data_IF_682202731077
#
_entry.id   IF_682202731077
#
_cell.length_a   1.000
_cell.length_b   1.000
_cell.length_c   1.000
_cell.angle_alpha   90.00
_cell.angle_beta   90.00
_cell.angle_gamma   90.00
#
_symmetry.space_group_name_H-M   'P 1'
#
loop_
_entity.id
_entity.type
_entity.pdbx_description
1 polymer ?
#
# COMPACT_ATOMS: atom_id res chain seq x y z
N UNK A 1 -1.29 16.36 1.83
CA UNK A 1 -1.52 17.21 0.04
C UNK A 1 -2.79 16.35 -0.33
N UNK A 2 -3.81 16.65 -1.25
CA UNK A 2 -4.57 15.89 -1.46
C UNK A 2 -4.83 16.10 -2.73
N UNK A 3 -5.21 15.35 -3.49
CA UNK A 3 -5.22 15.19 -5.28
C UNK A 3 -6.74 14.69 -5.30
N UNK A 4 -6.72 14.76 -7.01
CA UNK A 4 -8.20 14.32 -7.13
C UNK A 4 -7.99 14.17 -8.43
N UNK A 5 -8.47 12.54 -8.15
CA UNK A 5 -8.04 11.34 -9.52
C UNK A 5 -8.55 11.46 -9.82
N UNK A 6 -10.16 11.91 -10.20
CA UNK A 6 -10.73 12.26 -11.65
C UNK A 6 -10.23 13.38 -12.32
N UNK A 7 -9.62 14.61 -11.53
CA UNK A 7 -8.79 15.21 -12.77
C UNK A 7 -7.74 14.78 -13.50
N UNK A 8 -7.27 14.47 -12.41
CA UNK A 8 -5.61 12.95 -13.36
C UNK A 8 -6.50 12.70 -14.35
N UNK A 9 -7.68 12.05 -13.72
CA UNK A 9 -7.96 11.02 -15.58
C UNK A 9 -8.48 11.43 -16.60
N UNK A 10 -8.79 12.97 -16.61
CA UNK A 10 -9.61 13.65 -17.14
C UNK A 10 -8.35 14.55 -17.94
N UNK A 11 -7.07 15.17 -17.84
CA UNK A 11 -6.30 15.56 -18.26
C UNK A 11 -5.15 14.71 -18.66
N UNK A 12 -4.86 13.08 -18.33
CA UNK A 12 -3.93 12.36 -18.42
C UNK A 12 -4.30 11.22 -18.99
N UNK A 13 -5.22 11.50 -19.14
CA UNK A 13 -6.42 9.94 -20.14
C UNK A 13 -5.14 8.78 -20.78
N UNK A 14 -4.71 9.39 -21.25
CA UNK A 14 -3.63 8.83 -22.33
C UNK A 14 -2.40 8.36 -21.96
N UNK A 15 -1.66 8.72 -20.57
CA UNK A 15 -0.78 8.49 -19.64
C UNK A 15 -0.78 7.85 -18.69
N UNK A 16 -2.09 7.83 -18.30
CA UNK A 16 -2.23 6.68 -16.72
C UNK A 16 -3.13 5.58 -16.98
N UNK A 17 -2.13 4.79 -15.63
CA UNK A 17 -3.42 3.41 -15.76
C UNK A 17 -4.35 4.05 -14.26
N UNK A 18 -5.65 3.33 -14.50
CA UNK A 18 -6.30 2.92 -13.61
C UNK A 18 -6.12 1.51 -13.26
N UNK A 19 -6.24 1.53 -11.56
CA UNK A 19 -6.32 0.09 -11.12
C UNK A 19 -7.89 -0.50 -11.24
N UNK A 20 -8.07 -1.67 -11.24
CA UNK A 20 -9.80 -1.83 -10.70
C UNK A 20 -10.25 -1.78 -9.24
N UNK A 21 -11.32 -1.07 -9.18
CA UNK A 21 -11.93 -0.62 -8.10
C UNK A 21 -12.17 -1.83 -7.08
N UNK A 22 -11.48 -2.23 -6.62
CA UNK A 22 -11.23 -3.20 -5.86
C UNK A 22 -10.87 -3.40 -4.35
N UNK A 23 -10.01 -1.78 -4.15
CA UNK A 23 -9.79 -1.17 -2.84
C UNK A 23 -10.27 -0.61 -1.75
N UNK A 24 -10.28 -0.63 -0.33
CA UNK A 24 -10.51 0.48 0.06
C UNK A 24 -9.90 0.96 1.25
N UNK A 25 -10.46 1.89 1.87
CA UNK A 25 -9.73 3.15 2.74
C UNK A 25 -9.77 2.66 3.94
N UNK A 26 -8.28 2.15 4.11
CA UNK A 26 -8.37 1.70 6.04
C UNK A 26 -7.66 2.65 6.83
N UNK A 27 -6.74 3.64 6.32
CA UNK A 27 -5.92 4.88 6.75
C UNK A 27 -6.64 5.80 7.58
N UNK A 28 -6.01 6.76 8.02
CA UNK A 28 -5.96 8.07 8.70
C UNK A 28 -6.41 8.84 7.59
N UNK A 29 -5.61 8.68 6.22
CA UNK A 29 -5.50 9.65 5.43
C UNK A 29 -6.22 8.82 4.08
N UNK A 30 -7.38 9.79 3.39
CA UNK A 30 -7.73 9.39 2.53
C UNK A 30 -7.08 9.71 1.01
N UNK A 31 -6.34 10.86 0.75
CA UNK A 31 -5.79 11.47 -0.17
C UNK A 31 -4.27 11.03 -0.24
N UNK A 32 -3.72 10.64 -0.87
CA UNK A 32 -2.32 10.43 -1.01
C UNK A 32 -1.47 10.41 -2.30
N UNK A 33 -0.33 10.36 -2.53
CA UNK A 33 0.29 9.89 -3.97
C UNK A 33 2.12 10.22 -3.42
N UNK A 34 3.00 9.12 -4.14
CA UNK A 34 4.14 9.60 -4.25
C UNK A 34 4.94 8.30 -5.23
N UNK A 35 6.25 8.28 -5.15
CA UNK A 35 6.67 7.54 -5.96
C UNK A 35 6.80 6.11 -5.39
N UNK A 36 6.45 4.91 -6.06
CA UNK A 36 6.29 3.87 -5.82
C UNK A 36 7.55 3.20 -5.61
N UNK A 37 7.21 1.91 -4.49
CA UNK A 37 8.49 1.30 -3.88
C UNK A 37 7.72 -0.03 -3.64
N UNK A 38 8.37 -0.74 -4.90
CA UNK A 38 7.46 -2.33 -4.61
C UNK A 38 8.09 -3.39 -3.69
N UNK A 39 6.82 -3.99 -3.34
CA UNK A 39 7.33 -5.25 -2.09
C UNK A 39 6.42 -6.29 -3.39
N UNK A 40 6.71 -8.00 -3.36
CA UNK A 40 6.15 -8.86 -3.17
C UNK A 40 6.44 -10.11 -2.06
N UNK A 41 4.96 -10.33 -1.42
CA UNK A 41 5.17 -11.28 -0.64
C UNK A 41 4.22 -12.26 -0.17
N UNK A 42 4.04 -13.71 -0.29
CA UNK A 42 2.82 -13.85 0.17
C UNK A 42 2.71 -14.63 2.15
N UNK A 43 1.44 -13.78 3.05
CA UNK A 43 1.24 -14.07 4.04
C UNK A 43 2.04 -14.14 5.04
N UNK A 44 3.08 -13.58 4.23
CA UNK A 44 4.85 -13.15 5.57
C UNK A 44 4.72 -11.56 5.19
N UNK A 45 5.26 -10.82 6.14
CA UNK A 45 5.34 -9.10 6.12
C UNK A 45 6.43 -8.72 7.13
N UNK A 46 7.54 -10.08 7.50
CA UNK A 46 8.86 -9.14 7.48
C UNK A 46 9.95 -8.44 6.53
N UNK A 47 9.88 -8.60 5.18
CA UNK A 47 10.13 -7.73 4.42
C UNK A 47 9.50 -6.14 4.27
N UNK A 48 7.98 -6.18 4.92
CA UNK A 48 7.53 -4.78 4.44
C UNK A 48 8.09 -4.19 6.28
N UNK A 49 7.73 -5.07 7.20
CA UNK A 49 8.68 -4.58 8.49
C UNK A 49 10.00 -4.21 8.19
N UNK A 50 10.64 -4.54 7.72
CA UNK A 50 11.95 -4.13 7.39
C UNK A 50 11.90 -2.56 6.73
N UNK A 51 10.96 -2.32 5.56
CA UNK A 51 11.29 -1.41 4.55
C UNK A 51 10.39 0.08 5.22
N UNK A 52 9.51 -0.30 5.98
CA UNK A 52 8.81 1.06 6.46
C UNK A 52 9.83 1.43 7.52
N UNK A 53 10.69 0.36 8.22
CA UNK A 53 12.09 1.29 9.17
C UNK A 53 12.51 2.42 8.38
N UNK A 54 12.59 2.52 6.74
CA UNK A 54 13.40 2.90 5.97
C UNK A 54 12.92 4.56 5.92
N UNK A 55 13.65 5.54 5.10
CA UNK A 55 12.62 6.90 5.25
C UNK A 55 11.57 6.74 3.59
N UNK A 56 10.68 7.00 4.40
CA UNK A 56 9.66 6.70 3.62
C UNK A 56 8.64 8.60 2.55
N UNK A 57 9.65 9.53 3.08
CA UNK A 57 9.32 11.14 2.46
C UNK A 57 8.85 10.98 0.90
N UNK A 58 8.24 11.09 0.47
CA UNK A 58 7.51 11.29 -1.43
C UNK A 58 7.43 9.96 -1.87
N UNK A 59 7.04 8.90 -0.79
CA UNK A 59 6.85 7.13 -1.33
C UNK A 59 5.59 6.54 -0.99
N UNK A 60 5.29 5.83 -1.62
CA UNK A 60 4.21 5.29 -1.74
C UNK A 60 4.35 3.57 -1.49
N UNK A 61 4.31 2.83 -0.68
CA UNK A 61 4.56 1.35 -0.75
C UNK A 61 3.43 0.60 -1.30
N UNK A 62 4.15 -0.32 -2.17
CA UNK A 62 3.19 -0.63 -3.15
C UNK A 62 3.56 -2.09 -3.08
N UNK A 63 2.38 -3.03 -2.32
CA UNK A 63 2.99 -4.81 -1.92
C UNK A 63 1.46 -5.47 -2.72
N UNK A 64 2.73 -5.87 -3.50
CA UNK A 64 1.78 -7.67 -4.06
C UNK A 64 1.77 -8.68 -2.86
N UNK A 65 0.45 -9.13 -2.39
CA UNK A 65 0.17 -10.01 -1.30
C UNK A 65 -0.32 -11.31 -2.17
N UNK A 66 -0.74 -11.16 -3.30
CA UNK A 66 -0.71 -12.63 -3.96
C UNK A 66 -2.36 -12.22 -3.48
N UNK A 67 -3.31 -11.15 -3.03
CA UNK A 67 -4.66 -11.57 -3.39
C UNK A 67 -5.04 -11.89 -1.95
N UNK A 68 -4.10 -12.72 -0.95
CA UNK A 68 -4.76 -13.35 -0.27
C UNK A 68 -5.41 -12.74 1.33
N UNK A 69 -6.76 -13.30 1.43
CA UNK A 69 -7.57 -13.22 2.39
C UNK A 69 -7.34 -13.83 4.20
N UNK A 70 -6.62 -14.76 3.83
CA UNK A 70 -6.42 -15.85 4.88
C UNK A 70 -5.10 -15.06 5.94
N UNK A 71 -3.99 -14.44 5.72
CA UNK A 71 -2.92 -13.52 6.29
C UNK A 71 -3.07 -11.97 6.20
N UNK A 72 -4.02 -11.36 7.33
CA UNK A 72 -3.40 -9.79 6.98
C UNK A 72 -1.90 -9.32 6.63
N UNK A 73 -1.46 -9.14 6.19
CA UNK A 73 0.22 -8.39 5.83
C UNK A 73 -0.14 -6.90 6.58
N UNK A 74 -0.97 -5.95 6.62
CA UNK A 74 -0.88 -4.53 7.18
C UNK A 74 -1.63 -4.99 8.68
N UNK A 75 -0.79 -4.32 9.66
CA UNK A 75 -1.13 -4.45 11.06
C UNK A 75 -0.89 -2.67 11.90
N UNK A 76 -1.28 -2.57 12.63
CA UNK A 76 -0.77 -1.48 13.57
C UNK A 76 0.31 -1.07 13.29
N UNK A 77 1.65 -2.06 14.14
CA UNK A 77 2.72 -2.04 14.05
C UNK A 77 3.54 -1.73 12.82
N UNK A 78 3.41 -2.14 11.46
CA UNK A 78 3.55 -1.48 10.16
C UNK A 78 2.92 -0.39 9.94
N UNK A 79 1.98 -0.15 10.33
CA UNK A 79 1.23 1.29 9.86
C UNK A 79 1.80 2.52 10.39
N UNK A 80 2.11 1.79 12.09
CA UNK A 80 2.50 3.10 13.06
C UNK A 80 4.15 3.42 13.02
N UNK A 81 4.73 2.39 11.97
CA UNK A 81 6.35 2.45 11.87
C UNK A 81 6.44 3.07 10.59
N UNK A 82 5.36 3.22 9.61
CA UNK A 82 5.01 3.78 7.89
C UNK A 82 5.30 5.42 8.55
N UNK A 83 3.82 5.32 9.35
CA UNK A 83 3.63 6.77 9.34
C UNK A 83 4.71 7.71 10.08
N UNK A 84 5.54 6.93 10.82
CA UNK A 84 6.67 7.67 11.95
C UNK A 84 7.87 7.77 11.08
N UNK A 85 8.02 7.33 9.80
CA UNK A 85 9.22 7.54 8.95
C UNK A 85 9.00 8.03 7.55
N UNK A 86 8.12 9.05 7.75
CA UNK A 86 7.19 9.50 6.77
C UNK A 86 6.31 8.78 5.58
N UNK A 87 6.31 7.62 5.21
CA UNK A 87 5.57 7.05 4.51
C UNK A 87 4.29 8.09 3.99
N UNK A 88 4.12 8.10 2.83
CA UNK A 88 2.75 8.69 1.90
C UNK A 88 1.45 7.83 2.23
N UNK A 89 1.73 6.73 1.84
CA UNK A 89 0.89 5.68 1.94
C UNK A 89 1.18 3.87 1.58
N UNK A 90 0.17 2.98 1.65
CA UNK A 90 0.77 2.11 1.48
C UNK A 90 -0.67 1.34 0.72
N UNK A 91 -0.51 1.00 -0.39
CA UNK A 91 -1.29 -0.12 -1.00
C UNK A 91 -1.28 -1.56 -1.32
N UNK A 92 -1.72 -2.19 -0.73
CA UNK A 92 -1.60 -3.87 -0.19
C UNK A 92 -2.68 -4.41 -1.17
N UNK A 93 -2.06 -5.00 -2.28
CA UNK A 93 -3.12 -6.45 -3.09
C UNK A 93 -3.33 -7.69 -2.09
N UNK A 94 -4.13 -7.11 -0.91
CA UNK A 94 -3.79 -8.29 0.41
C UNK A 94 -4.61 -7.85 1.41
N UNK A 95 -4.78 -8.71 2.65
CA UNK A 95 -5.59 -7.95 3.47
C UNK A 95 -5.25 -7.01 4.69
N UNK A 96 -6.02 -6.48 5.71
CA UNK A 96 -5.90 -5.70 7.08
C UNK A 96 -6.03 -6.45 7.82
N UNK A 97 -5.87 -5.51 9.30
CA UNK A 97 -6.74 -6.01 10.61
C UNK A 97 -6.55 -4.51 11.40
N UNK A 98 -7.37 -5.23 12.02
CA UNK A 98 -7.81 -3.80 13.41
C UNK A 98 -7.64 -2.41 13.03
N UNK A 99 -8.95 -2.37 11.61
CA UNK A 99 -8.88 -1.38 11.06
C UNK A 99 -9.37 -0.13 11.78
N UNK A 100 -9.97 -0.23 13.16
CA UNK A 100 -10.51 0.91 13.79
C UNK A 100 -9.25 1.82 14.18
N UNK A 101 -8.49 0.92 14.46
CA UNK A 101 -7.15 1.85 15.10
C UNK A 101 -6.33 1.86 13.82
N UNK A 102 -6.42 1.48 12.63
CA UNK A 102 -5.42 2.08 11.52
C UNK A 102 -6.18 2.89 11.05
N UNK A 103 -7.31 3.34 11.27
CA UNK A 103 -8.22 5.11 11.01
C UNK A 103 -7.27 5.84 11.91
N UNK A 104 -7.28 5.52 12.90
CA UNK A 104 -6.20 6.80 13.57
C UNK A 104 -4.70 6.99 13.50
N UNK A 105 -4.14 6.66 12.51
CA UNK A 105 -2.83 6.93 11.97
C UNK A 105 -2.87 7.52 10.96
N UNK A 106 -2.22 8.23 10.90
CA UNK A 106 -2.07 9.62 9.57
C UNK A 106 -0.84 9.02 8.43
N UNK A 107 -1.59 7.87 7.78
CA UNK A 107 -1.04 7.67 6.96
C UNK A 107 -2.03 7.28 5.64
N UNK A 108 -1.66 7.23 4.39
CA UNK A 108 -2.90 6.16 3.55
C UNK A 108 -2.69 4.67 3.65
N UNK A 109 -3.76 4.17 3.66
CA UNK A 109 -3.74 2.60 3.65
C UNK A 109 -5.12 2.45 2.64
N UNK A 110 -4.41 1.56 1.50
CA UNK A 110 -5.60 0.80 0.82
C UNK A 110 -5.11 -0.71 0.69
N UNK A 111 -6.03 -1.35 1.15
CA UNK A 111 -5.99 -2.49 0.63
C UNK A 111 -7.59 -3.46 0.64
N UNK A 112 -7.70 -4.96 0.15
CA UNK A 112 -8.57 -5.80 -0.16
C UNK A 112 -10.09 -5.96 1.01
N UNK A 113 -9.56 -6.30 1.76
CA UNK A 113 -10.62 -6.78 2.84
C UNK A 113 -9.80 -7.03 4.39
N UNK A 114 -10.31 -6.55 5.38
CA UNK A 114 -10.01 -6.66 6.71
C UNK A 114 -10.51 -8.32 6.85
N UNK A 115 -9.39 -8.42 7.95
CA UNK A 115 -9.43 -10.55 8.72
C UNK A 115 -8.81 -9.94 9.67
N UNK A 116 -8.96 -10.75 10.78
CA UNK A 116 -8.47 -10.78 12.24
C UNK A 116 -7.01 -11.47 12.15
N UNK A 117 -6.54 -12.32 11.15
CA UNK A 117 -6.04 -13.58 11.68
C UNK A 117 -4.42 -12.81 10.75
N UNK A 118 -3.11 -12.57 11.65
CA UNK A 118 -2.29 -11.77 11.37
C UNK A 118 -0.87 -12.73 10.19
N UNK A 119 -0.38 -11.77 9.50
CA UNK A 119 0.77 -12.64 8.47
C UNK A 119 1.75 -13.27 9.84
N UNK A 120 2.43 -13.99 9.16
CA UNK A 120 4.00 -14.97 9.72
C UNK A 120 4.92 -13.31 9.41
N UNK A 121 6.02 -13.51 10.44
CA UNK A 121 7.25 -12.33 10.55
C UNK A 121 8.19 -12.93 10.21
N UNK A 122 8.05 -14.06 9.40
CA UNK A 122 9.07 -14.06 8.22
C UNK A 122 9.50 -13.07 7.04
N UNK A 123 10.97 -13.22 7.35
CA UNK A 123 11.80 -12.22 5.66
C UNK A 123 11.38 -12.77 4.41
N UNK A 124 10.19 -13.37 4.47
CA UNK A 124 10.15 -13.75 2.71
C UNK A 124 9.83 -13.16 1.89
N UNK A 125 10.20 -12.45 0.86
CA UNK A 125 9.76 -11.56 -0.23
C UNK A 125 10.51 -11.05 -0.77
N UNK A 126 10.34 -10.36 -1.75
CA UNK A 126 11.14 -9.46 -2.49
C UNK A 126 10.76 -7.91 -3.02
N UNK A 127 11.72 -7.25 -2.92
CA UNK A 127 11.21 -5.68 -2.77
C UNK A 127 12.31 -5.07 -4.38
N UNK A 128 11.92 -4.07 -4.80
CA UNK A 128 12.69 -3.58 -5.94
C UNK A 128 12.64 -4.07 -7.08
N UNK A 129 11.04 -4.65 -7.26
CA UNK A 129 11.15 -5.40 -8.95
C UNK A 129 9.80 -4.89 -9.47
N UNK A 130 9.81 -5.36 -10.64
CA UNK A 130 8.19 -5.25 -11.34
C UNK A 130 7.24 -5.88 -10.99
N UNK A 131 5.90 -5.55 -10.61
CA UNK A 131 4.71 -6.35 -9.64
C UNK A 131 3.65 -5.72 -10.79
N UNK A 132 2.65 -7.43 -10.66
CA UNK A 132 1.45 -6.81 -11.34
C UNK A 132 -0.18 -6.89 -10.61
N UNK A 133 -1.07 -6.36 -10.09
CA UNK A 133 -1.87 -6.53 -9.56
C UNK A 133 -3.20 -5.74 -10.15
N UNK A 134 -4.49 -6.32 -10.18
CA UNK A 134 -5.45 -5.08 -10.03
C UNK A 134 -5.73 -4.27 -12.00
N UNK A 135 -5.36 -4.96 -12.50
CA UNK A 135 -4.71 -4.55 -13.86
C UNK A 135 -3.69 -3.86 -14.72
N UNK A 136 -2.79 -3.46 -13.30
CA UNK A 136 -1.86 -2.60 -13.76
C UNK A 136 -0.46 -3.08 -13.59
N UNK A 137 0.71 -2.88 -13.91
CA UNK A 137 1.73 -3.30 -13.80
C UNK A 137 2.80 -2.09 -12.94
N UNK A 138 3.21 -2.31 -12.13
CA UNK A 138 4.17 -1.04 -11.33
C UNK A 138 5.46 -1.45 -11.43
N UNK A 139 6.05 -0.53 -12.42
CA UNK A 139 7.66 -0.71 -12.06
C UNK A 139 8.22 0.65 -10.50
N UNK A 140 9.70 -0.14 -9.94
CA UNK A 140 10.00 0.90 -8.87
C UNK A 140 9.76 2.21 -9.76
N UNK A 141 10.30 3.18 -8.69
CA UNK A 141 10.27 4.81 -9.60
C UNK A 141 9.04 5.33 -10.14
N UNK A 142 8.25 4.33 -10.48
CA UNK A 142 6.80 5.14 -11.11
C UNK A 142 6.08 5.94 -9.79
N UNK A 143 4.98 6.67 -10.03
CA UNK A 143 4.08 7.60 -9.45
C UNK A 143 2.59 6.88 -9.53
N UNK A 144 2.14 7.01 -8.32
CA UNK A 144 0.99 6.49 -7.59
C UNK A 144 0.28 7.43 -7.37
N UNK A 145 -1.10 7.97 -7.45
CA UNK A 145 -1.65 8.70 -6.85
C UNK A 145 -3.17 7.88 -6.03
N UNK A 146 -3.73 9.05 -5.22
CA UNK A 146 -5.13 7.84 -4.50
C UNK A 146 -5.62 8.78 -3.91
N UNK A 147 -7.32 8.99 -3.73
CA UNK A 147 -8.01 9.25 -3.08
C UNK A 147 -9.45 8.79 -2.76
#
# INVERSE_FOLDING_TARGET
>A
MEYNTSELCNIYADLIDVLEPIFCNYGGISSFGGKVVTIKCFESNGVIAQIVKTDGKGKVLVIDGGGSTRRALIDIQIAETAALNNWEGIICYGSVRDVDALEEITIGIQGLVSIPVGATDQNIGESDLAINFAGVTFLPDDHIYAD
#
